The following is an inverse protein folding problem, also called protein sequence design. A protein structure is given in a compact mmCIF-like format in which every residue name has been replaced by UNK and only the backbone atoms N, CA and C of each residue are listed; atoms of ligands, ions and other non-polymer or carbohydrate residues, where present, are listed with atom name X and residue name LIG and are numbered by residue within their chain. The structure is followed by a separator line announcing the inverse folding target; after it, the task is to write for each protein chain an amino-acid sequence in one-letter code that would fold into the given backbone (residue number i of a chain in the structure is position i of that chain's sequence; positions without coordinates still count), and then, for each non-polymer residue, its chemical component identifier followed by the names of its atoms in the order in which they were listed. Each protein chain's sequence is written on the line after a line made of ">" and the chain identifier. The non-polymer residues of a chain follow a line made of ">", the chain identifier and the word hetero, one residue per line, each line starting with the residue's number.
data_IF_597450265026
#
_entry.id   IF_597450265026
#
_cell.length_a   1.000
_cell.length_b   1.000
_cell.length_c   1.000
_cell.angle_alpha   90.00
_cell.angle_beta   90.00
_cell.angle_gamma   90.00
#
_symmetry.space_group_name_H-M   'P 1'
#
loop_
_entity.id
_entity.type
_entity.pdbx_description
1 polymer ?
#
# COMPACT_ATOMS: atom_id res chain seq x y z
N UNK A 1 -4.15 -33.55 35.31
CA UNK A 1 -4.37 -32.45 34.73
C UNK A 1 -3.83 -31.19 35.60
N UNK A 2 -1.97 -30.60 35.47
CA UNK A 2 -2.20 -29.32 36.21
C UNK A 2 -2.66 -28.26 35.60
N UNK A 3 -3.36 -27.96 36.54
CA UNK A 3 -3.89 -26.94 36.45
C UNK A 3 -3.04 -25.49 37.08
N UNK A 4 -2.25 -24.74 36.17
CA UNK A 4 -1.03 -24.04 36.11
C UNK A 4 -1.87 -22.58 37.05
N UNK A 5 -2.33 -22.36 37.79
CA UNK A 5 -2.60 -20.94 38.62
C UNK A 5 -1.13 -19.74 38.53
N UNK A 6 -1.96 -19.10 37.60
CA UNK A 6 -0.44 -17.99 37.00
C UNK A 6 -0.98 -17.06 38.51
N UNK A 7 0.08 -17.24 39.36
CA UNK A 7 0.01 -16.35 40.56
C UNK A 7 -0.13 -14.95 39.91
N UNK A 8 -1.42 -14.17 40.27
CA UNK A 8 -1.60 -12.54 39.96
C UNK A 8 -0.95 -12.03 40.91
N UNK A 9 0.28 -10.99 40.85
CA UNK A 9 0.72 -10.43 41.54
C UNK A 9 -0.18 -9.05 42.23
N UNK A 10 0.47 -8.08 43.19
CA UNK A 10 -0.44 -7.68 44.09
C UNK A 10 -1.19 -6.21 43.13
N UNK A 11 0.26 -6.00 42.22
CA UNK A 11 -0.21 -5.22 41.12
C UNK A 11 -1.46 -4.91 40.13
N UNK A 12 -1.45 -6.46 39.89
CA UNK A 12 -2.62 -6.66 38.68
C UNK A 12 -3.78 -6.33 39.54
N UNK A 13 -4.14 -7.45 40.54
CA UNK A 13 -5.14 -6.81 41.34
C UNK A 13 -5.75 -5.18 41.80
N UNK A 14 -4.61 -4.19 42.15
CA UNK A 14 -4.64 -2.88 42.31
C UNK A 14 -4.95 -2.85 40.87
N UNK A 15 -4.53 -2.50 39.75
CA UNK A 15 -4.44 -2.01 38.69
C UNK A 15 -5.15 -2.53 37.81
N UNK A 16 -6.19 -3.51 37.87
CA UNK A 16 -6.95 -4.22 37.22
C UNK A 16 -7.42 -4.03 36.12
N UNK A 17 -7.30 -2.37 35.39
CA UNK A 17 -7.95 -1.83 33.78
C UNK A 17 -6.85 -1.08 33.69
N UNK A 18 -5.77 -0.76 34.06
CA UNK A 18 -4.76 0.40 34.25
C UNK A 18 -3.41 0.03 33.12
N UNK A 19 -3.74 -0.12 31.88
CA UNK A 19 -2.85 -1.29 31.22
C UNK A 19 -1.68 0.20 30.86
N UNK A 20 -0.22 -0.20 31.17
CA UNK A 20 0.31 1.03 30.40
C UNK A 20 0.01 1.94 29.82
N UNK A 21 0.48 2.85 29.87
CA UNK A 21 0.62 3.76 28.44
C UNK A 21 1.02 4.07 27.24
N UNK A 22 2.22 3.33 27.37
CA UNK A 22 3.36 2.85 26.43
C UNK A 22 2.62 1.81 25.51
N UNK A 23 2.01 0.55 26.57
CA UNK A 23 1.01 0.08 25.78
C UNK A 23 0.10 0.19 24.84
N UNK A 24 -0.73 1.07 25.54
CA UNK A 24 -1.63 1.44 24.88
C UNK A 24 -1.02 2.11 23.58
N UNK A 25 -0.05 2.97 23.89
CA UNK A 25 0.73 4.12 22.53
C UNK A 25 1.25 2.66 21.32
N UNK A 26 1.88 1.81 21.74
CA UNK A 26 2.42 0.97 20.98
C UNK A 26 1.26 0.08 19.89
N UNK A 27 0.37 -0.33 20.75
CA UNK A 27 -1.26 -0.78 19.75
C UNK A 27 -1.68 0.15 18.72
N UNK A 28 -1.98 1.21 19.33
CA UNK A 28 -1.99 2.59 18.32
C UNK A 28 -1.58 2.84 16.71
N UNK A 29 -0.18 2.92 17.29
CA UNK A 29 1.36 2.48 16.29
C UNK A 29 1.05 1.79 15.43
N UNK A 30 0.72 0.64 16.05
CA UNK A 30 0.98 -1.04 15.36
C UNK A 30 -0.45 -1.06 14.56
N UNK A 31 -1.36 -0.30 14.43
CA UNK A 31 -2.63 -0.09 13.92
C UNK A 31 -2.35 0.95 13.02
N UNK A 32 -1.65 1.99 13.13
CA UNK A 32 -1.34 2.79 12.10
C UNK A 32 -0.51 2.37 10.69
N UNK A 33 0.43 2.21 11.44
CA UNK A 33 1.10 1.21 10.62
C UNK A 33 0.85 0.23 9.25
N UNK A 34 0.03 -0.94 10.30
CA UNK A 34 -1.16 -1.83 9.42
C UNK A 34 -1.85 -1.10 8.85
N UNK A 35 -2.42 -0.17 8.65
CA UNK A 35 -3.61 1.31 7.98
C UNK A 35 -2.61 1.79 6.78
N UNK A 36 -1.62 2.03 6.72
CA UNK A 36 -0.87 2.74 6.07
C UNK A 36 0.05 1.48 4.91
N UNK A 37 0.19 0.40 5.45
CA UNK A 37 0.43 -0.70 4.46
C UNK A 37 -0.93 -1.16 4.03
N UNK A 38 -2.21 -1.50 4.30
CA UNK A 38 -3.40 -1.76 3.28
C UNK A 38 -3.49 -0.38 2.34
N UNK A 39 -3.56 0.81 2.83
CA UNK A 39 -3.49 1.79 1.78
C UNK A 39 -2.34 1.27 0.56
N UNK A 40 -1.03 1.52 1.21
CA UNK A 40 -0.18 1.21 -0.28
C UNK A 40 -0.56 -0.41 -0.92
N UNK A 41 -0.94 -1.13 -0.19
CA UNK A 41 -1.30 -2.16 -1.18
C UNK A 41 -2.64 -1.88 -2.23
N UNK A 42 -3.66 -1.16 -1.36
CA UNK A 42 -4.93 -1.37 -2.43
C UNK A 42 -4.23 -0.09 -3.22
N UNK A 43 -3.36 1.76 -3.30
CA UNK A 43 -3.11 1.84 -3.99
C UNK A 43 -2.77 1.12 -5.18
N UNK A 44 -1.60 0.05 -5.03
CA UNK A 44 -0.73 -0.73 -5.52
C UNK A 44 -1.57 -1.44 -6.93
N UNK A 45 -2.47 -2.28 -6.01
CA UNK A 45 -3.35 -3.00 -6.76
C UNK A 45 -4.38 -2.44 -7.76
N UNK A 46 -5.07 -1.41 -7.28
CA UNK A 46 -5.72 -0.53 -8.06
C UNK A 46 -4.83 0.01 -9.19
N UNK A 47 -3.74 0.44 -9.09
CA UNK A 47 -2.54 1.17 -10.08
C UNK A 47 -2.74 0.23 -11.13
N UNK A 48 -2.28 -1.39 -10.91
CA UNK A 48 -2.20 -2.60 -11.39
C UNK A 48 -3.31 -2.48 -12.65
N UNK A 49 -4.70 -2.68 -11.87
CA UNK A 49 -6.10 -2.42 -12.55
C UNK A 49 -5.74 -1.68 -13.48
N UNK A 50 -5.50 -0.34 -13.36
CA UNK A 50 -5.90 1.02 -14.56
C UNK A 50 -4.98 0.78 -15.36
N UNK A 51 -3.81 0.41 -15.09
CA UNK A 51 -2.77 -0.09 -16.28
C UNK A 51 -3.30 -1.24 -17.07
N UNK A 52 -4.20 -2.22 -16.69
CA UNK A 52 -4.64 -3.09 -17.23
C UNK A 52 -5.72 -3.12 -18.30
N UNK A 53 -6.68 -1.91 -17.62
CA UNK A 53 -8.41 -1.70 -17.92
C UNK A 53 -7.56 -0.68 -19.45
N UNK A 54 -6.36 0.00 -19.52
CA UNK A 54 -5.85 1.11 -20.17
C UNK A 54 -5.36 0.48 -21.37
N UNK A 55 -4.77 -0.73 -20.81
CA UNK A 55 -3.96 -1.25 -22.50
C UNK A 55 -5.28 -2.25 -22.89
N UNK A 56 -6.25 -2.34 -22.64
CA UNK A 56 -7.57 -3.20 -23.28
C UNK A 56 -7.88 -2.09 -23.80
N UNK A 57 -8.08 -0.98 -23.22
CA UNK A 57 -8.98 0.03 -23.96
C UNK A 57 -8.05 0.18 -25.20
N UNK A 58 -6.84 0.11 -25.63
CA UNK A 58 -6.10 0.72 -26.78
C UNK A 58 -6.12 -0.72 -27.41
N UNK A 59 -6.35 -1.95 -27.02
CA UNK A 59 -6.53 -2.75 -28.08
C UNK A 59 -7.58 -2.82 -28.30
N UNK A 60 -8.28 -2.90 -28.19
CA UNK A 60 -9.90 -2.47 -28.34
C UNK A 60 -10.05 -1.27 -29.74
N UNK A 61 -9.56 0.13 -29.53
CA UNK A 61 -9.47 0.57 -30.19
C UNK A 61 -8.61 0.49 -31.22
N UNK A 62 -7.70 -0.50 -31.16
CA UNK A 62 -6.91 -0.85 -32.55
C UNK A 62 -8.01 -1.88 -33.54
N UNK A 63 -8.66 -2.50 -32.60
CA UNK A 63 -9.55 -3.43 -33.45
C UNK A 63 -10.26 -2.92 -34.21
N UNK A 64 -11.10 -2.22 -33.54
CA UNK A 64 -11.66 -0.72 -34.50
C UNK A 64 -11.43 -0.34 -35.40
N UNK A 65 -10.35 -0.10 -35.57
CA UNK A 65 -9.36 1.17 -36.51
C UNK A 65 -9.22 0.18 -37.76
N UNK A 66 -9.12 -1.31 -37.20
CA UNK A 66 -8.94 -2.10 -38.37
C UNK A 66 -10.19 -2.48 -39.49
N UNK A 67 -11.26 -2.51 -38.11
CA UNK A 67 -12.97 -2.77 -38.99
C UNK A 67 -13.38 -1.86 -39.70
N UNK A 68 -12.52 -0.37 -39.44
CA UNK A 68 -12.65 0.95 -39.95
C UNK A 68 -11.77 1.31 -41.29
N UNK A 69 -10.64 0.51 -41.50
CA UNK A 69 -9.76 0.31 -42.65
C UNK A 69 -9.15 1.44 -42.44
N UNK A 70 -8.79 1.83 -41.07
CA UNK A 70 -8.00 2.85 -40.90
C UNK A 70 -6.37 2.31 -40.54
N UNK A 71 -6.12 1.97 -41.37
CA UNK A 71 -4.39 1.39 -41.06
C UNK A 71 -3.49 2.41 -40.97
N UNK A 72 -3.40 3.37 -41.38
CA UNK A 72 -2.66 4.88 -41.14
C UNK A 72 -2.59 5.36 -39.67
N UNK A 73 -4.22 4.77 -38.95
CA UNK A 73 -3.79 5.25 -37.67
C UNK A 73 -3.31 4.21 -35.97
N UNK A 74 -2.94 3.61 -37.05
CA UNK A 74 -3.08 2.13 -35.89
C UNK A 74 -1.40 2.55 -35.20
N UNK A 75 -0.10 2.72 -36.20
CA UNK A 75 1.22 3.02 -35.48
C UNK A 75 0.97 4.20 -34.63
N UNK A 76 0.23 5.34 -34.64
CA UNK A 76 0.61 6.26 -33.81
C UNK A 76 -0.24 5.15 -32.16
N UNK A 77 -1.15 4.88 -32.24
CA UNK A 77 -2.32 4.15 -31.70
C UNK A 77 -0.74 3.21 -30.56
N UNK A 78 -0.50 2.62 -31.56
CA UNK A 78 0.51 1.53 -30.70
C UNK A 78 1.40 2.60 -30.14
N UNK A 79 2.30 3.55 -30.72
CA UNK A 79 3.24 4.35 -30.11
C UNK A 79 2.37 5.08 -28.69
N UNK A 80 1.50 5.51 -29.10
CA UNK A 80 0.23 6.13 -27.64
C UNK A 80 0.58 5.26 -26.35
N UNK A 81 0.24 3.67 -26.87
CA UNK A 81 0.09 2.90 -26.34
C UNK A 81 1.36 2.37 -25.17
N UNK A 82 2.64 2.49 -26.26
CA UNK A 82 3.75 2.01 -25.59
C UNK A 82 4.19 3.13 -24.66
N UNK A 83 4.04 4.63 -25.06
CA UNK A 83 4.07 5.91 -24.09
C UNK A 83 3.53 5.63 -23.00
N UNK A 84 2.36 5.37 -22.73
CA UNK A 84 1.06 5.02 -21.81
C UNK A 84 2.08 4.63 -20.78
N UNK A 85 2.18 2.77 -21.33
CA UNK A 85 2.69 2.10 -20.16
C UNK A 85 4.00 2.52 -19.52
N UNK A 86 5.02 3.21 -20.43
CA UNK A 86 5.63 3.82 -19.66
C UNK A 86 5.90 4.80 -18.68
N UNK A 87 4.93 5.89 -18.74
CA UNK A 87 4.67 6.89 -18.03
C UNK A 87 3.91 6.40 -16.68
N UNK A 88 2.86 5.49 -16.78
CA UNK A 88 2.46 4.75 -15.96
C UNK A 88 3.20 3.96 -14.65
N UNK A 89 3.79 3.09 -15.30
CA UNK A 89 5.07 2.53 -14.79
C UNK A 89 6.45 3.61 -14.01
N UNK A 90 6.21 4.30 -14.33
CA UNK A 90 7.30 5.45 -13.85
C UNK A 90 6.64 5.99 -12.65
N UNK A 91 5.21 6.28 -12.77
CA UNK A 91 4.60 6.57 -12.00
C UNK A 91 4.31 5.59 -10.64
N UNK A 92 3.69 4.38 -10.65
CA UNK A 92 3.47 3.82 -9.84
C UNK A 92 5.00 3.62 -9.35
N UNK A 93 5.92 3.39 -9.67
CA UNK A 93 7.17 2.98 -9.11
C UNK A 93 7.77 4.07 -8.61
N UNK A 94 7.64 5.22 -8.47
CA UNK A 94 7.84 6.58 -7.88
C UNK A 94 6.94 6.87 -6.49
N UNK A 95 5.78 6.19 -6.56
CA UNK A 95 4.44 6.59 -5.97
C UNK A 95 4.90 5.11 -4.65
N UNK A 96 5.80 4.03 -5.13
CA UNK A 96 5.86 2.81 -3.93
C UNK A 96 7.24 3.82 -3.46
N UNK A 97 8.33 4.63 -3.99
CA UNK A 97 9.54 4.85 -3.43
C UNK A 97 8.78 5.94 -2.38
N UNK A 98 8.07 6.62 -2.70
CA UNK A 98 7.67 7.92 -1.81
C UNK A 98 6.97 6.88 -0.75
N UNK A 99 6.36 6.13 -0.86
CA UNK A 99 5.04 5.05 0.34
C UNK A 99 6.59 4.42 1.01
N UNK A 100 7.50 3.66 0.64
CA UNK A 100 8.56 3.38 1.73
C UNK A 100 9.22 4.59 2.32
N UNK A 101 10.16 5.68 1.54
CA UNK A 101 10.57 6.83 2.20
C UNK A 101 9.85 7.49 3.99
N UNK A 102 8.42 7.33 3.39
CA UNK A 102 7.41 7.83 4.63
C UNK A 102 7.29 6.46 5.65
N UNK A 103 7.31 5.30 5.35
CA UNK A 103 7.08 4.07 5.78
C UNK A 103 8.35 3.93 7.04
N UNK A 104 9.63 4.21 6.36
CA UNK A 104 10.64 4.35 7.10
C UNK A 104 10.89 5.64 7.65
N UNK A 105 10.65 6.56 7.64
CA UNK A 105 10.42 7.96 8.59
C UNK A 105 9.98 7.73 9.42
N UNK A 106 8.47 7.28 9.51
CA UNK A 106 7.72 7.20 10.53
C UNK A 106 8.26 5.56 11.39
N UNK A 107 9.09 4.75 10.45
CA UNK A 107 9.46 3.81 11.77
C UNK A 107 10.44 4.06 12.52
N UNK A 108 11.47 5.07 11.58
CA UNK A 108 12.51 5.35 12.08
C UNK A 108 12.18 6.05 13.64
N UNK A 109 11.12 7.30 13.64
CA UNK A 109 10.54 8.11 14.60
C UNK A 109 10.15 7.70 15.31
N UNK A 110 9.62 6.27 15.20
CA UNK A 110 9.13 5.97 16.48
C UNK A 110 10.29 4.91 17.28
N UNK A 111 11.31 4.45 16.29
CA UNK A 111 12.14 3.93 17.23
C UNK A 111 13.10 4.64 17.93
N UNK A 112 13.07 6.11 17.92
CA UNK A 112 13.69 7.21 18.29
C UNK A 112 12.77 7.82 19.57
N UNK A 113 11.57 7.52 19.55
CA UNK A 113 10.47 8.05 20.41
C UNK A 113 10.38 7.10 21.61
N UNK A 114 10.27 5.36 21.62
CA UNK A 114 10.69 4.81 22.42
C UNK A 114 11.84 4.43 23.27
N UNK A 115 12.89 5.16 22.65
CA UNK A 115 14.27 5.05 23.35
C UNK A 115 14.28 6.10 24.92
N UNK A 116 13.12 7.30 24.58
CA UNK A 116 13.23 7.91 25.54
C UNK A 116 12.29 7.87 26.98
#
# INVERSE_FOLDING_TARGET
>A
MATVKTKKTIRDLIFKNKRHKDFQESEKINFANKGIVKLILLYTVSSIFSIAQRDWQYKRNIEKLILENKWQRIPLIEQLREKSLIENLIIVTLSIIVSLIILYYYNKKMNEVNKG
#
